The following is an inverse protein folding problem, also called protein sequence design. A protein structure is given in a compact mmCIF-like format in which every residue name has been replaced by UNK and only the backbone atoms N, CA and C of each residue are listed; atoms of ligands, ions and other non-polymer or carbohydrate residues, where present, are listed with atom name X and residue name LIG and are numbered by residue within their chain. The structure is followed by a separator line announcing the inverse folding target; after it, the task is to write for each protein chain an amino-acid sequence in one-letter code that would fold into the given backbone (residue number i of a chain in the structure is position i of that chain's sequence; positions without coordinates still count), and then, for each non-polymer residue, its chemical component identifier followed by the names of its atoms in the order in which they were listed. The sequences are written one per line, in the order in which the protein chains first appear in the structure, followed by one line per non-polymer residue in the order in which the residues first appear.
data_IF_989313358299
#
_entry.id   IF_989313358299
#
_cell.length_a   1.000
_cell.length_b   1.000
_cell.length_c   1.000
_cell.angle_alpha   90.00
_cell.angle_beta   90.00
_cell.angle_gamma   90.00
#
_symmetry.space_group_name_H-M   'P 1'
#
loop_
_entity.id
_entity.type
_entity.pdbx_description
1 polymer ?
#
# COMPACT_ATOMS: atom_id res chain seq x y z
N UNK A 1 -3.31 0.62 -0.51
CA UNK A 1 -2.54 1.85 -0.22
C UNK A 1 -3.07 2.64 1.18
N UNK A 2 -4.40 2.66 1.30
CA UNK A 2 -4.76 3.45 2.70
C UNK A 2 -5.07 2.46 3.60
N UNK A 3 -5.76 1.10 3.69
CA UNK A 3 -6.43 0.36 4.30
C UNK A 3 -5.11 -0.23 5.34
N UNK A 4 -4.25 -0.62 5.06
CA UNK A 4 -3.06 -1.15 5.88
C UNK A 4 -2.31 0.10 7.21
N UNK A 5 -1.54 0.92 6.24
CA UNK A 5 -1.21 2.19 7.05
C UNK A 5 -2.17 2.38 8.22
N UNK A 6 -4.07 2.72 7.93
CA UNK A 6 -4.70 3.17 8.60
C UNK A 6 -5.21 1.96 9.72
N UNK A 7 -4.97 0.90 9.61
CA UNK A 7 -5.05 -0.43 10.25
C UNK A 7 -3.94 -0.37 11.46
N UNK A 8 -3.04 -0.07 11.17
CA UNK A 8 -1.46 -0.16 11.95
C UNK A 8 -1.81 1.11 12.67
N UNK A 9 -2.15 2.25 12.24
CA UNK A 9 -2.63 3.29 13.15
C UNK A 9 -3.52 3.04 14.29
N UNK A 10 -4.86 2.34 14.00
CA UNK A 10 -5.92 2.03 15.06
C UNK A 10 -5.26 1.41 16.17
N UNK A 11 -4.98 0.74 15.69
CA UNK A 11 -4.27 -0.97 16.02
C UNK A 11 -3.05 -0.45 17.26
N UNK A 12 -2.43 0.38 16.55
CA UNK A 12 -1.12 1.25 17.17
C UNK A 12 -1.53 2.13 18.94
N UNK A 13 -2.43 3.04 18.07
CA UNK A 13 -2.71 3.95 19.05
C UNK A 13 -3.85 2.86 19.95
N UNK A 14 -4.50 1.79 19.66
CA UNK A 14 -5.47 0.95 21.04
C UNK A 14 -4.28 0.90 21.76
N UNK A 15 -3.24 0.57 21.80
CA UNK A 15 -2.21 -0.61 22.70
C UNK A 15 -1.61 1.33 23.15
N UNK A 16 -0.34 1.21 22.49
CA UNK A 16 0.07 2.63 23.22
C UNK A 16 -0.34 4.31 23.41
N UNK A 17 -1.97 4.19 23.28
CA UNK A 17 -2.17 5.57 23.45
C UNK A 17 -2.04 7.16 22.84
N UNK A 18 -1.04 6.85 21.94
CA UNK A 18 0.02 7.85 21.94
C UNK A 18 0.11 7.85 19.99
N UNK A 19 -0.64 9.20 19.67
CA UNK A 19 -0.77 9.41 18.04
C UNK A 19 0.63 9.62 17.53
N UNK A 20 2.19 10.26 18.43
CA UNK A 20 3.00 10.10 17.76
C UNK A 20 3.40 9.15 17.15
N UNK A 21 3.37 7.93 18.02
CA UNK A 21 4.28 6.64 18.10
C UNK A 21 2.62 6.18 16.90
N UNK A 22 1.34 6.22 17.10
CA UNK A 22 0.44 5.47 15.67
C UNK A 22 0.94 6.15 14.77
N UNK A 23 1.11 7.35 14.68
CA UNK A 23 1.16 8.04 13.31
C UNK A 23 2.34 7.72 12.78
N UNK A 24 4.37 7.77 13.45
CA UNK A 24 5.15 7.07 12.77
C UNK A 24 4.55 5.31 12.78
N UNK A 25 4.18 4.41 13.40
CA UNK A 25 3.94 3.30 13.14
C UNK A 25 3.59 3.06 11.63
N UNK A 26 2.53 3.91 11.30
CA UNK A 26 1.21 4.35 10.09
C UNK A 26 2.21 4.73 9.27
N UNK A 27 3.42 6.23 9.19
CA UNK A 27 4.12 6.54 7.91
C UNK A 27 4.97 5.23 7.87
N UNK A 28 6.00 4.16 8.56
CA UNK A 28 6.66 3.48 8.49
C UNK A 28 5.81 2.58 7.00
N UNK A 29 4.60 1.84 7.52
CA UNK A 29 3.91 0.86 6.68
C UNK A 29 3.14 1.48 5.61
N UNK A 30 2.79 2.93 5.13
CA UNK A 30 2.89 3.26 4.30
C UNK A 30 4.07 3.17 3.58
N UNK A 31 5.16 3.44 3.94
CA UNK A 31 6.82 3.31 2.64
C UNK A 31 6.96 1.93 2.11
N UNK A 32 6.33 0.96 3.38
CA UNK A 32 6.68 -0.91 3.17
C UNK A 32 5.44 -1.40 1.91
N UNK A 33 4.28 -0.50 2.54
CA UNK A 33 3.05 -0.93 1.24
C UNK A 33 3.71 -0.06 -0.19
N UNK A 34 4.19 0.76 -0.45
CA UNK A 34 4.57 1.27 -1.36
C UNK A 34 5.83 0.35 -2.25
N UNK A 35 6.69 0.06 -1.50
CA UNK A 35 7.66 -0.82 -1.92
C UNK A 35 7.18 -2.09 -2.30
N UNK A 36 6.21 -3.15 -1.48
CA UNK A 36 5.33 -3.70 -1.81
C UNK A 36 4.62 -3.95 -3.56
N UNK A 37 4.11 -2.78 -3.72
CA UNK A 37 3.13 -2.28 -4.91
C UNK A 37 4.42 -2.45 -5.65
N UNK A 38 5.44 -1.80 -6.00
CA UNK A 38 6.43 -1.04 -6.85
C UNK A 38 6.89 -3.43 -7.15
N UNK A 39 7.24 -3.77 -5.98
CA UNK A 39 7.85 -5.43 -6.32
C UNK A 39 6.86 -6.23 -6.83
N UNK A 40 5.74 -5.98 -6.46
CA UNK A 40 4.25 -6.99 -7.10
C UNK A 40 4.24 -6.12 -8.64
N UNK A 41 4.63 -4.54 -8.94
CA UNK A 41 4.32 -4.40 -10.43
C UNK A 41 5.96 -4.98 -11.19
N UNK A 42 6.52 -5.71 -10.26
CA UNK A 42 8.14 -6.24 -11.08
C UNK A 42 7.39 -7.51 -11.51
N UNK A 43 6.97 -8.12 -10.80
CA UNK A 43 6.78 -9.82 -10.61
C UNK A 43 5.64 -10.44 -11.72
N UNK A 44 4.66 -9.30 -11.65
CA UNK A 44 3.49 -9.79 -12.55
C UNK A 44 4.20 -9.90 -13.82
N UNK A 45 4.05 -11.21 -14.54
CA UNK A 45 4.04 -11.08 -15.78
C UNK A 45 3.54 -9.80 -16.70
N UNK A 46 3.83 -9.03 -17.25
CA UNK A 46 3.06 -8.23 -18.00
C UNK A 46 2.42 -9.15 -19.64
N UNK A 47 0.85 -9.80 -19.32
CA UNK A 47 -0.06 -10.47 -20.09
C UNK A 47 0.03 -9.23 -21.06
N UNK A 48 0.66 -9.08 -22.08
CA UNK A 48 -0.06 -7.58 -22.79
C UNK A 48 -1.28 -7.72 -23.71
N UNK A 49 -1.97 -8.78 -22.74
CA UNK A 49 -3.50 -8.64 -23.13
C UNK A 49 -3.83 -7.62 -23.27
N UNK A 50 -3.73 -6.62 -22.48
CA UNK A 50 -4.47 -4.92 -21.97
C UNK A 50 -3.97 -4.36 -24.12
N UNK A 51 -3.33 -4.37 -24.61
CA UNK A 51 -3.09 -3.46 -25.70
C UNK A 51 -4.39 -3.57 -27.01
N UNK A 52 -5.71 -4.10 -27.11
CA UNK A 52 -6.57 -4.35 -27.52
C UNK A 52 -7.53 -3.88 -27.08
N UNK A 53 -7.93 -3.15 -25.95
CA UNK A 53 -9.25 -2.20 -25.63
C UNK A 53 -9.13 -1.02 -25.74
N UNK A 54 -8.39 -0.13 -26.40
CA UNK A 54 -7.96 1.19 -26.88
C UNK A 54 -7.45 1.62 -28.29
N UNK A 55 -7.74 0.71 -29.27
CA UNK A 55 -6.83 0.88 -30.34
C UNK A 55 -8.25 0.31 -31.76
N UNK A 56 -9.72 0.59 -31.02
CA UNK A 56 -11.06 -0.29 -31.80
C UNK A 56 -12.49 0.48 -31.80
N UNK A 57 -11.98 2.03 -31.86
CA UNK A 57 -13.54 3.17 -31.83
C UNK A 57 -12.58 3.87 -33.29
#
# INVERSE_FOLDING_TARGET
MILAPLVAFFGCNSIFSNSLVSGGVAAVVANVVLIGYVYVAFNEEIDTEGEKSRKGE
#
